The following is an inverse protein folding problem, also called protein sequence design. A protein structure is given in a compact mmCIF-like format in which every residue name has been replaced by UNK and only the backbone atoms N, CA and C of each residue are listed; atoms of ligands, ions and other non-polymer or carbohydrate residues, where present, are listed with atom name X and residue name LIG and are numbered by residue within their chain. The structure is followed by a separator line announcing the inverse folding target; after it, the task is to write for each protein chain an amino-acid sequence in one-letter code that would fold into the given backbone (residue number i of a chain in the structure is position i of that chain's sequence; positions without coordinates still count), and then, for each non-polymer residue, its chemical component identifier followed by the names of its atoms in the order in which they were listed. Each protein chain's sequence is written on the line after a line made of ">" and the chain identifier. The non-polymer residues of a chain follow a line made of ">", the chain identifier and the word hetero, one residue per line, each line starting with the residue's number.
data_IF_408858594741
#
_entry.id   IF_408858594741
#
_cell.length_a   1.000
_cell.length_b   1.000
_cell.length_c   1.000
_cell.angle_alpha   90.00
_cell.angle_beta   90.00
_cell.angle_gamma   90.00
#
_symmetry.space_group_name_H-M   'P 1'
#
loop_
_entity.id
_entity.type
_entity.pdbx_description
1 polymer ?
#
# COMPACT_ATOMS: atom_id res chain seq x y z
N UNK A 1 -1.56 -7.58 10.87
CA UNK A 1 -0.82 -7.29 9.93
C UNK A 1 -0.30 -8.09 9.11
N UNK A 2 -0.29 -8.89 8.10
CA UNK A 2 0.68 -9.50 7.24
C UNK A 2 0.73 -9.01 6.03
N UNK A 3 2.72 -8.91 5.96
CA UNK A 3 2.70 -8.49 4.60
C UNK A 3 3.47 -9.92 3.92
N UNK A 4 3.29 -10.24 2.40
CA UNK A 4 3.73 -11.49 1.94
C UNK A 4 4.19 -10.84 0.67
N UNK A 5 5.38 -11.37 0.13
CA UNK A 5 6.40 -10.50 -0.83
C UNK A 5 6.18 -11.92 -1.98
N UNK A 6 5.72 -11.81 -3.52
CA UNK A 6 5.36 -12.72 -4.12
C UNK A 6 6.52 -12.60 -5.02
N UNK A 7 7.34 -13.69 -5.70
CA UNK A 7 8.39 -13.17 -6.92
C UNK A 7 7.25 -13.50 -8.03
N UNK A 8 7.15 -12.88 -8.80
CA UNK A 8 6.34 -13.24 -10.19
C UNK A 8 7.89 -13.77 -11.43
N UNK A 9 8.55 -14.27 -11.39
CA UNK A 9 9.76 -14.93 -11.44
C UNK A 9 9.62 -14.34 -13.14
N UNK A 10 9.58 -12.66 -13.49
CA UNK A 10 9.70 -12.12 -14.72
C UNK A 10 10.56 -10.21 -14.20
N UNK A 11 10.88 -10.72 -13.37
CA UNK A 11 11.70 -9.24 -12.24
C UNK A 11 10.73 -8.21 -11.42
N UNK A 12 9.60 -8.68 -11.83
CA UNK A 12 8.64 -7.87 -10.66
C UNK A 12 7.92 -8.96 -9.58
N UNK A 13 7.88 -8.00 -8.61
CA UNK A 13 7.37 -8.51 -6.88
C UNK A 13 6.10 -8.49 -6.90
N UNK A 14 5.17 -8.92 -6.10
CA UNK A 14 4.02 -8.48 -5.81
C UNK A 14 4.17 -8.03 -4.11
N UNK A 15 3.66 -7.18 -3.83
CA UNK A 15 3.45 -7.27 -1.61
C UNK A 15 1.86 -7.26 -1.92
N UNK A 16 1.67 -7.93 -1.35
CA UNK A 16 0.46 -8.16 -0.28
C UNK A 16 0.62 -7.94 0.89
N UNK A 17 -0.65 -6.71 1.54
CA UNK A 17 -0.96 -6.30 2.77
C UNK A 17 -2.35 -6.69 3.24
N UNK A 18 -2.08 -7.89 4.29
CA UNK A 18 -3.71 -7.83 4.95
C UNK A 18 -3.69 -7.45 6.69
N UNK A 19 -4.80 -6.40 6.25
CA UNK A 19 -4.87 -6.06 7.86
C UNK A 19 -5.93 -6.45 8.44
N UNK A 20 -6.14 -6.05 9.41
CA UNK A 20 -7.22 -6.57 10.41
C UNK A 20 -8.02 -4.49 10.45
N UNK A 21 -9.37 -5.15 10.70
CA UNK A 21 -9.86 -3.78 10.94
C UNK A 21 -9.66 -2.48 12.07
N UNK A 22 -8.85 -2.82 13.25
CA UNK A 22 -8.24 -1.88 13.91
C UNK A 22 -6.65 -1.48 12.95
N UNK A 23 -6.33 -1.95 12.43
CA UNK A 23 -5.12 -1.77 11.58
C UNK A 23 -5.93 -0.56 10.48
N UNK A 24 -6.34 -1.17 9.92
CA UNK A 24 -6.79 -0.41 8.85
C UNK A 24 -7.62 1.26 9.26
N UNK A 25 -7.84 1.02 10.67
CA UNK A 25 -8.68 2.36 10.85
C UNK A 25 -7.15 3.44 11.06
N UNK A 26 -6.38 2.65 12.18
CA UNK A 26 -4.97 3.23 12.22
C UNK A 26 -4.40 3.78 11.07
N UNK A 27 -4.09 3.23 9.68
CA UNK A 27 -3.68 3.41 8.67
C UNK A 27 -4.19 4.64 8.06
N UNK A 28 -5.65 4.69 8.03
CA UNK A 28 -6.77 5.58 7.74
C UNK A 28 -6.27 7.26 8.51
N UNK A 29 -6.20 7.16 9.30
CA UNK A 29 -5.90 8.30 10.74
C UNK A 29 -4.41 8.72 10.20
N UNK A 30 -3.41 7.78 9.95
CA UNK A 30 -2.06 8.08 9.54
C UNK A 30 -1.96 8.97 8.52
N UNK A 31 -2.86 8.45 6.97
CA UNK A 31 -3.05 8.98 5.87
C UNK A 31 -3.46 10.40 6.23
N UNK A 32 -4.69 10.54 7.05
CA UNK A 32 -5.07 11.26 7.20
C UNK A 32 -4.36 12.69 7.83
N UNK A 33 -2.88 12.12 8.62
CA UNK A 33 -2.25 13.14 9.15
C UNK A 33 -1.07 13.40 7.71
N UNK A 34 -0.93 12.61 7.09
CA UNK A 34 0.16 13.16 6.16
C UNK A 34 -0.61 14.17 5.27
N UNK A 35 -2.35 13.94 4.77
CA UNK A 35 -2.75 15.09 4.41
C UNK A 35 -2.58 16.61 5.15
N UNK A 36 -2.65 16.70 6.42
CA UNK A 36 -2.42 17.73 6.63
C UNK A 36 -0.96 18.07 7.29
N UNK A 37 -0.27 16.99 7.00
CA UNK A 37 1.54 17.78 7.17
C UNK A 37 2.37 17.11 6.55
N UNK A 38 2.25 17.60 4.92
CA UNK A 38 3.06 16.64 3.95
C UNK A 38 4.48 16.42 4.26
N UNK A 39 4.84 17.35 5.32
CA UNK A 39 6.42 16.85 5.78
C UNK A 39 6.66 15.54 6.22
N UNK A 40 5.98 14.67 7.27
CA UNK A 40 5.88 13.49 7.62
C UNK A 40 5.66 12.34 6.95
N UNK A 41 5.89 11.26 7.77
CA UNK A 41 5.79 9.79 7.26
C UNK A 41 5.88 9.00 8.01
N UNK A 42 5.23 7.81 7.74
CA UNK A 42 5.20 6.47 8.67
C UNK A 42 5.78 5.61 7.78
N UNK A 43 5.45 4.21 8.90
CA UNK A 43 6.45 3.08 8.37
C UNK A 43 5.96 1.62 9.32
N UNK A 44 5.24 0.70 8.47
CA UNK A 44 4.54 -0.56 8.67
C UNK A 44 6.24 -1.69 8.46
N UNK A 45 7.10 -1.77 9.87
CA UNK A 45 7.81 -2.47 9.57
C UNK A 45 7.63 -4.25 10.40
N UNK A 46 8.63 -4.91 9.66
CA UNK A 46 8.68 -6.09 10.13
C UNK A 46 9.24 -6.51 11.28
N UNK A 47 8.99 -7.89 12.25
CA UNK A 47 9.28 -8.06 13.30
C UNK A 47 10.97 -8.66 13.15
N UNK A 48 11.19 -8.69 11.99
CA UNK A 48 12.41 -9.24 11.36
C UNK A 48 12.60 -10.53 11.77
N UNK A 49 11.83 -11.91 12.31
CA UNK A 49 12.03 -12.87 13.29
C UNK A 49 12.50 -13.72 12.34
N UNK A 50 11.84 -13.74 10.50
CA UNK A 50 12.89 -14.83 9.72
C UNK A 50 13.90 -14.09 9.07
N UNK A 51 14.78 -15.25 8.02
CA UNK A 51 16.47 -14.88 7.84
C UNK A 51 16.24 -13.84 6.43
N UNK A 52 15.01 -13.63 6.14
CA UNK A 52 14.92 -12.77 4.62
C UNK A 52 13.65 -12.23 4.50
N UNK A 53 12.92 -11.02 3.98
CA UNK A 53 12.04 -10.89 3.31
C UNK A 53 11.87 -9.09 3.51
N UNK A 54 10.91 -8.85 3.49
CA UNK A 54 9.86 -7.21 3.47
C UNK A 54 10.27 -6.81 5.26
N UNK A 55 11.45 -6.11 4.99
CA UNK A 55 11.85 -5.07 6.12
C UNK A 55 10.87 -3.78 6.84
N UNK A 56 10.48 -3.09 5.62
CA UNK A 56 10.25 -1.78 6.56
C UNK A 56 9.04 -1.37 4.89
N UNK A 57 7.89 -0.96 4.87
CA UNK A 57 7.24 -0.06 4.04
C UNK A 57 7.06 1.45 4.47
N UNK A 58 7.55 2.51 4.16
CA UNK A 58 7.52 3.75 4.30
C UNK A 58 6.43 4.36 3.25
N UNK A 59 5.33 5.41 3.83
CA UNK A 59 4.77 5.80 3.52
C UNK A 59 4.57 7.53 3.63
N UNK A 60 4.79 8.13 2.77
CA UNK A 60 4.84 9.40 2.86
C UNK A 60 4.22 10.87 1.50
N UNK A 61 3.95 11.84 1.60
CA UNK A 61 3.51 12.85 0.36
C UNK A 61 4.52 13.09 -0.82
N UNK A 62 4.35 12.34 -1.76
CA UNK A 62 5.35 12.31 -2.89
C UNK A 62 5.63 13.54 -3.68
N UNK A 63 6.85 14.05 -3.96
CA UNK A 63 7.22 15.13 -4.20
C UNK A 63 6.92 15.94 -5.66
N UNK A 64 6.33 17.44 -5.59
CA UNK A 64 5.94 17.64 -6.73
C UNK A 64 6.79 17.25 -8.33
N UNK A 65 8.09 16.90 -8.56
CA UNK A 65 8.80 16.59 -9.57
C UNK A 65 8.51 14.89 -9.50
N UNK A 66 8.54 14.18 -8.28
CA UNK A 66 8.57 12.75 -9.06
C UNK A 66 7.60 11.96 -9.34
N UNK A 67 7.77 11.33 -10.54
CA UNK A 67 7.82 10.42 -11.45
C UNK A 67 6.81 9.38 -10.90
N UNK A 68 5.70 8.77 -11.72
CA UNK A 68 4.87 7.84 -11.00
C UNK A 68 5.38 6.58 -11.66
N UNK A 69 5.60 5.60 -10.55
CA UNK A 69 6.12 4.19 -11.05
C UNK A 69 4.80 3.24 -10.47
N UNK A 70 3.96 3.42 -10.03
CA UNK A 70 3.09 2.83 -9.78
C UNK A 70 1.01 3.47 -9.71
N UNK A 71 0.23 3.18 -10.04
CA UNK A 71 -1.33 3.66 -10.30
C UNK A 71 -2.00 2.67 -9.56
N UNK A 72 -3.19 4.07 -8.42
CA UNK A 72 -4.15 3.40 -7.47
C UNK A 72 -5.36 3.12 -8.80
N UNK A 73 -5.84 1.56 -8.57
CA UNK A 73 -6.78 1.27 -9.14
C UNK A 73 -7.75 1.15 -8.26
N UNK A 74 -9.20 0.77 -8.39
CA UNK A 74 -10.22 0.38 -7.81
C UNK A 74 -10.54 -0.73 -7.05
N UNK A 75 -11.47 -0.82 -6.25
CA UNK A 75 -11.65 -2.13 -6.02
C UNK A 75 -11.89 -3.49 -6.65
N UNK A 76 -11.06 -4.64 -6.46
CA UNK A 76 -11.11 -5.42 -6.79
C UNK A 76 -12.48 -5.70 -7.24
N UNK A 77 -12.99 -6.15 -8.48
CA UNK A 77 -13.96 -6.96 -9.04
C UNK A 77 -14.13 -7.72 -9.12
N UNK A 78 -15.80 -9.11 -8.72
CA UNK A 78 -15.09 -10.41 -9.15
C UNK A 78 -15.19 -10.06 -10.60
N UNK A 79 -14.92 -11.61 -11.07
CA UNK A 79 -14.80 -12.17 -12.65
C UNK A 79 -16.28 -12.03 -13.25
N UNK A 80 -16.44 -11.38 -14.11
CA UNK A 80 -17.98 -10.73 -14.69
C UNK A 80 -18.83 -9.88 -14.13
N UNK A 81 -17.98 -8.97 -13.56
CA UNK A 81 -18.50 -7.77 -12.59
C UNK A 81 -18.55 -6.34 -13.62
N UNK A 82 -19.45 -5.75 -13.77
CA UNK A 82 -19.66 -4.88 -15.17
C UNK A 82 -19.15 -3.35 -14.67
N UNK A 83 -17.75 -2.71 -14.86
CA UNK A 83 -16.82 -1.46 -14.64
C UNK A 83 -18.12 -0.47 -14.61
N UNK A 84 -18.22 0.08 -13.66
CA UNK A 84 -19.23 1.44 -13.76
C UNK A 84 -18.04 2.76 -14.61
N UNK A 85 -18.96 2.91 -15.56
CA UNK A 85 -17.97 4.38 -16.23
C UNK A 85 -17.25 5.22 -15.35
N UNK A 86 -16.16 5.41 -15.38
CA UNK A 86 -15.10 6.93 -14.41
C UNK A 86 -15.87 7.74 -14.36
N UNK A 87 -16.19 7.91 -13.34
CA UNK A 87 -16.58 9.61 -12.92
C UNK A 87 -18.11 9.16 -12.09
N UNK A 88 -18.55 8.06 -11.52
CA UNK A 88 -19.84 8.64 -11.16
C UNK A 88 -19.32 8.64 -9.45
#
# INVERSE_FOLDING_TARGET
>A
MHAELEDWNNGWHGLRLSLRPAEIERLIRLLQRLQQDPDQHFHMSSNYAAASGLGDIEVSVAGQDEPDNLWLSGLALAPGTEVPPAGA
#
